data_IF_495028740723
#
_entry.id   IF_495028740723
#
_cell.length_a   1.000
_cell.length_b   1.000
_cell.length_c   1.000
_cell.angle_alpha   90.00
_cell.angle_beta   90.00
_cell.angle_gamma   90.00
#
_symmetry.space_group_name_H-M   'P 1'
#
loop_
_entity.id
_entity.type
_entity.pdbx_description
1 polymer ?
#
# COMPACT_ATOMS: atom_id res chain seq x y z
N UNK A 1 2.72 1.93 17.79
CA UNK A 1 3.18 1.24 16.52
C UNK A 1 2.22 0.40 16.24
N UNK A 2 3.05 0.35 14.18
CA UNK A 2 2.19 -0.93 13.98
C UNK A 2 2.76 -2.50 14.31
N UNK A 3 2.46 -3.89 14.35
CA UNK A 3 2.89 -4.80 14.61
C UNK A 3 3.11 -5.89 13.27
N UNK A 4 4.29 -6.63 13.37
CA UNK A 4 4.79 -7.43 12.27
C UNK A 4 3.00 -8.45 12.08
N UNK A 5 2.61 -8.49 10.65
CA UNK A 5 1.79 -9.29 10.24
C UNK A 5 0.22 -8.36 10.46
N UNK A 6 0.25 -7.01 10.84
CA UNK A 6 -0.87 -6.37 10.56
C UNK A 6 -0.67 -5.58 8.95
N UNK A 7 -2.30 -5.74 8.64
CA UNK A 7 -2.62 -4.87 7.41
C UNK A 7 -3.10 -3.57 7.65
N UNK A 8 -2.17 -2.57 7.11
CA UNK A 8 -2.17 -1.60 6.49
C UNK A 8 -3.21 -0.45 5.50
N UNK A 9 -4.32 -0.44 5.49
CA UNK A 9 -5.20 0.13 4.45
C UNK A 9 -4.61 1.66 4.26
N UNK A 10 -3.88 2.21 2.98
CA UNK A 10 -3.91 3.60 2.59
C UNK A 10 -4.91 3.82 1.71
N UNK A 11 -5.19 5.33 1.75
CA UNK A 11 -6.19 5.87 0.94
C UNK A 11 -5.43 7.36 0.25
N UNK A 12 -4.85 7.22 -0.94
CA UNK A 12 -4.32 8.51 -1.81
C UNK A 12 -4.84 8.83 -2.45
N UNK A 13 -4.93 10.28 -3.28
CA UNK A 13 -5.94 10.65 -3.86
C UNK A 13 -4.66 10.85 -5.51
N UNK A 14 -3.75 10.54 -5.28
CA UNK A 14 -2.31 10.93 -6.18
C UNK A 14 -2.53 9.70 -7.18
N UNK A 15 -2.29 9.61 -8.39
CA UNK A 15 -1.98 8.70 -9.50
C UNK A 15 -0.45 7.87 -9.09
N UNK A 16 0.47 8.94 -8.94
CA UNK A 16 1.58 8.50 -8.53
C UNK A 16 1.44 7.26 -6.91
N UNK A 17 1.48 7.33 -6.54
CA UNK A 17 1.39 6.26 -5.07
C UNK A 17 0.94 4.76 -5.68
N UNK A 18 0.52 4.05 -7.11
CA UNK A 18 0.86 3.43 -7.70
C UNK A 18 1.68 2.55 -7.75
N UNK A 19 2.68 3.70 -8.07
CA UNK A 19 3.89 3.13 -8.40
C UNK A 19 4.95 2.84 -7.07
N UNK A 20 4.76 4.12 -6.11
CA UNK A 20 5.45 4.68 -5.26
C UNK A 20 5.08 3.29 -4.01
N UNK A 21 3.78 2.69 -4.17
CA UNK A 21 3.55 1.87 -2.88
C UNK A 21 3.84 -0.04 -3.27
N UNK A 22 4.20 -0.15 -4.75
CA UNK A 22 4.42 -1.05 -5.10
C UNK A 22 6.36 -1.07 -4.71
N UNK A 23 6.80 0.03 -5.30
CA UNK A 23 8.30 0.03 -4.79
C UNK A 23 8.42 -0.04 -3.04
N UNK A 24 8.01 0.72 -2.59
CA UNK A 24 8.09 0.69 -1.20
C UNK A 24 7.65 -1.02 -0.54
N UNK A 25 6.75 -1.32 -1.17
CA UNK A 25 6.74 -3.12 -0.66
C UNK A 25 8.16 -3.51 -0.87
N UNK A 26 8.56 -3.65 -2.08
CA UNK A 26 9.49 -4.65 -2.06
C UNK A 26 10.91 -4.23 -1.87
N UNK A 27 11.13 -2.24 -1.45
CA UNK A 27 12.48 -2.12 -0.50
C UNK A 27 12.77 -2.64 0.65
N UNK A 28 11.02 -2.87 1.17
CA UNK A 28 10.76 -2.68 2.84
C UNK A 28 10.85 -4.26 3.31
N UNK A 29 10.21 -4.99 2.55
CA UNK A 29 9.88 -6.24 2.33
C UNK A 29 8.43 -6.46 2.74
N UNK A 30 7.71 -5.09 3.20
CA UNK A 30 6.26 -5.75 2.88
C UNK A 30 5.70 -6.14 2.34
N UNK A 31 4.97 -7.33 2.53
CA UNK A 31 3.65 -7.36 1.36
C UNK A 31 2.70 -6.37 1.14
N UNK A 32 2.61 -6.23 -0.32
CA UNK A 32 1.34 -5.16 -0.85
C UNK A 32 0.47 -6.51 -1.38
N UNK A 33 -0.85 -6.44 -0.55
CA UNK A 33 -1.86 -7.45 -0.39
C UNK A 33 -2.75 -7.03 -1.74
N UNK A 34 -3.01 -5.65 -2.03
CA UNK A 34 -4.25 -5.68 -2.48
C UNK A 34 -3.71 -3.92 -3.12
N UNK A 35 -4.06 -3.92 -4.28
CA UNK A 35 -4.22 -2.25 -5.13
C UNK A 35 -5.51 -1.88 -6.04
N UNK A 36 -6.26 -0.72 -5.53
CA UNK A 36 -7.43 -0.84 -6.54
C UNK A 36 -7.38 1.07 -6.67
N UNK A 37 -8.02 1.15 -7.58
CA UNK A 37 -8.54 2.56 -7.84
C UNK A 37 -9.89 2.72 -8.06
N UNK A 38 -10.20 3.38 -7.47
CA UNK A 38 -12.06 3.65 -6.86
C UNK A 38 -11.99 5.36 -7.38
N UNK A 39 -13.18 5.63 -8.45
CA UNK A 39 -12.91 7.06 -8.74
C UNK A 39 -11.85 7.91 -8.83
N UNK A 40 -11.90 8.51 -8.40
CA UNK A 40 -10.47 9.70 -8.02
C UNK A 40 -9.74 9.18 -6.68
N UNK A 41 -9.45 7.95 -6.08
CA UNK A 41 -9.50 7.24 -5.13
C UNK A 41 -8.39 5.65 -5.26
N UNK A 42 -6.95 5.85 -4.96
CA UNK A 42 -6.12 4.88 -4.98
C UNK A 42 -5.77 4.05 -3.79
N UNK A 43 -6.30 3.05 -3.66
CA UNK A 43 -6.35 2.32 -2.46
C UNK A 43 -4.98 1.21 -2.29
N UNK A 44 -4.56 1.05 -1.38
CA UNK A 44 -3.29 0.70 -1.38
C UNK A 44 -3.36 0.10 0.23
N UNK A 45 -3.23 -1.95 0.11
CA UNK A 45 -3.08 -2.52 1.18
C UNK A 45 -1.82 -3.64 1.50
N UNK A 46 -1.06 -3.35 2.46
CA UNK A 46 -0.09 -3.84 3.38
C UNK A 46 0.13 -4.62 4.17
N UNK A 47 0.33 -5.96 3.88
CA UNK A 47 0.92 -6.58 5.27
C UNK A 47 2.26 -6.07 5.97
N UNK A 48 2.46 -5.86 7.17
CA UNK A 48 3.30 -5.71 7.51
C UNK A 48 4.18 -6.79 7.60
N UNK A 49 5.59 -6.68 7.69
CA UNK A 49 6.81 -7.89 7.99
C UNK A 49 7.06 -7.80 9.26
#
# INVERSE_FOLDING_TARGET
ELNSGQTLKVIATDKGSLRDFQAFAQQTGNELIDQQTVGTDFIHLLRRR
#
